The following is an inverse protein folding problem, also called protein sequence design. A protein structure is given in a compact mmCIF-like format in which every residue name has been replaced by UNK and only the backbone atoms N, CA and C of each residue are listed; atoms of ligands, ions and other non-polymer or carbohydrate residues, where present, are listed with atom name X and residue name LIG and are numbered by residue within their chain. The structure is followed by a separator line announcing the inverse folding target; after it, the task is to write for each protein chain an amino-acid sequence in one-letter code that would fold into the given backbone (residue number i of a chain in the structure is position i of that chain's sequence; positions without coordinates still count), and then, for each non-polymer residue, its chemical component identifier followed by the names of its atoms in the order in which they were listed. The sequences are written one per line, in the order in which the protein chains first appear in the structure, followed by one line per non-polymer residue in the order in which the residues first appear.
data_IF_522546054139
#
_entry.id   IF_522546054139
#
_cell.length_a   1.000
_cell.length_b   1.000
_cell.length_c   1.000
_cell.angle_alpha   90.00
_cell.angle_beta   90.00
_cell.angle_gamma   90.00
#
_symmetry.space_group_name_H-M   'P 1'
#
loop_
_entity.id
_entity.type
_entity.pdbx_description
1 polymer ?
#
# COMPACT_ATOMS: atom_id res chain seq x y z
N UNK A 1 10.91 -14.49 -5.19
CA UNK A 1 10.16 -13.39 -5.43
C UNK A 1 10.12 -12.26 -5.20
N UNK A 2 11.25 -11.88 -3.79
CA UNK A 2 11.89 -10.64 -3.24
C UNK A 2 12.64 -9.73 -4.55
N UNK A 3 13.68 -11.00 -5.20
CA UNK A 3 14.45 -10.59 -6.15
C UNK A 3 13.84 -9.39 -7.20
N UNK A 4 12.84 -10.15 -7.75
CA UNK A 4 11.49 -9.67 -8.73
C UNK A 4 10.68 -8.38 -8.67
N UNK A 5 10.53 -8.55 -7.21
CA UNK A 5 9.97 -6.90 -6.53
C UNK A 5 10.38 -6.12 -6.03
N UNK A 6 11.86 -6.02 -5.92
CA UNK A 6 12.55 -5.45 -4.97
C UNK A 6 14.16 -5.46 -5.24
N UNK A 7 14.54 -6.26 -6.14
CA UNK A 7 15.97 -5.50 -7.21
C UNK A 7 15.41 -4.39 -7.34
N UNK A 8 16.68 -3.51 -7.13
CA UNK A 8 17.42 -2.00 -8.03
C UNK A 8 16.16 -1.97 -8.93
N UNK A 9 16.53 -2.69 -10.19
CA UNK A 9 15.68 -2.74 -11.41
C UNK A 9 14.64 -2.42 -11.65
N UNK A 10 13.70 -3.59 -10.71
CA UNK A 10 12.23 -3.48 -10.36
C UNK A 10 11.93 -2.31 -10.09
N UNK A 11 12.57 -1.81 -8.58
CA UNK A 11 12.13 -0.38 -8.05
C UNK A 11 11.98 0.84 -8.28
N UNK A 12 13.37 1.01 -9.67
CA UNK A 12 13.75 1.90 -10.66
C UNK A 12 12.24 1.76 -12.01
N UNK A 13 12.28 0.83 -12.32
CA UNK A 13 10.84 0.19 -13.28
C UNK A 13 9.63 1.16 -12.04
N UNK A 14 9.66 0.62 -11.08
CA UNK A 14 8.30 0.76 -10.73
C UNK A 14 8.06 2.31 -10.37
N UNK A 15 9.48 2.93 -9.67
CA UNK A 15 9.36 4.57 -10.20
C UNK A 15 9.32 5.37 -11.07
N UNK A 16 9.78 4.85 -12.60
CA UNK A 16 10.15 5.69 -13.31
C UNK A 16 9.28 5.49 -14.98
N UNK A 17 8.41 3.89 -14.64
CA UNK A 17 7.76 3.43 -15.74
C UNK A 17 6.66 3.17 -15.25
N UNK A 18 6.35 3.01 -14.08
CA UNK A 18 5.09 2.31 -13.57
C UNK A 18 4.39 3.61 -12.81
N UNK A 19 4.90 4.43 -12.61
CA UNK A 19 4.72 6.24 -11.99
C UNK A 19 4.33 6.07 -10.50
N UNK A 20 4.90 5.06 -9.98
CA UNK A 20 4.94 4.61 -8.28
C UNK A 20 5.85 5.74 -7.84
N UNK A 21 4.82 6.76 -6.92
CA UNK A 21 5.79 7.39 -5.60
C UNK A 21 5.88 6.44 -4.61
N UNK A 22 7.35 6.72 -3.72
CA UNK A 22 7.56 6.29 -3.11
C UNK A 22 7.50 7.52 -1.63
N UNK A 23 7.36 6.78 -0.50
CA UNK A 23 7.84 7.87 0.61
C UNK A 23 7.92 6.90 1.73
N UNK A 24 9.07 7.45 2.42
CA UNK A 24 10.21 6.58 3.75
C UNK A 24 9.69 7.85 4.66
N UNK A 25 9.82 6.74 6.15
CA UNK A 25 9.77 7.26 7.39
C UNK A 25 10.48 7.31 8.18
N UNK A 26 10.89 8.40 8.63
CA UNK A 26 12.07 8.49 9.45
C UNK A 26 11.87 8.93 10.91
N UNK A 27 12.64 8.32 11.93
CA UNK A 27 12.54 8.39 13.06
C UNK A 27 13.82 8.42 13.39
N UNK A 28 14.34 10.03 14.90
CA UNK A 28 15.37 9.98 14.42
C UNK A 28 16.53 9.61 13.75
N UNK A 29 16.33 9.71 12.42
CA UNK A 29 17.45 9.33 11.27
C UNK A 29 17.34 7.91 10.81
N UNK A 30 16.51 7.08 11.23
CA UNK A 30 16.87 5.42 11.27
C UNK A 30 14.73 5.43 10.73
N UNK A 31 15.25 4.77 9.42
CA UNK A 31 14.03 4.45 8.64
C UNK A 31 13.13 3.49 9.14
N UNK A 32 11.73 3.92 9.32
CA UNK A 32 10.98 2.54 10.10
C UNK A 32 9.76 2.40 9.31
N UNK A 33 10.35 2.46 8.06
CA UNK A 33 8.63 2.22 7.25
C UNK A 33 8.64 3.00 5.55
N UNK A 34 8.17 2.84 4.47
CA UNK A 34 7.60 2.91 3.44
C UNK A 34 6.44 3.02 3.00
N UNK A 35 5.72 4.09 2.01
CA UNK A 35 4.72 3.49 1.06
C UNK A 35 5.16 3.84 -0.40
N UNK A 36 4.23 2.98 -1.20
CA UNK A 36 4.41 3.77 -2.59
C UNK A 36 2.81 3.35 -3.27
N UNK A 37 2.37 4.42 -3.54
CA UNK A 37 1.02 4.89 -4.61
C UNK A 37 1.66 5.58 -6.24
N UNK A 38 0.03 4.84 -6.74
CA UNK A 38 0.41 5.83 -8.14
C UNK A 38 -1.02 6.00 -8.13
N UNK A 39 -1.32 6.88 -9.35
CA UNK A 39 -2.49 7.31 -9.89
C UNK A 39 -2.56 7.05 -11.47
N UNK A 40 -3.68 7.14 -12.62
CA UNK A 40 -3.55 7.68 -13.54
C UNK A 40 -4.96 8.60 -13.91
N UNK A 41 -5.18 9.16 -13.24
CA UNK A 41 -6.52 10.24 -13.25
C UNK A 41 -6.34 11.57 -12.20
N UNK A 42 -5.18 11.35 -11.12
CA UNK A 42 -4.67 12.60 -10.14
C UNK A 42 -6.55 12.24 -9.19
N UNK A 43 -7.35 11.34 -9.35
CA UNK A 43 -8.62 11.42 -8.69
C UNK A 43 -8.25 9.71 -7.78
N UNK A 44 -8.04 8.72 -8.61
CA UNK A 44 -8.28 7.24 -7.89
C UNK A 44 -6.54 7.24 -7.60
N UNK A 45 -6.29 6.42 -6.74
CA UNK A 45 -5.14 5.98 -6.15
C UNK A 45 -4.76 5.12 -6.10
N UNK A 46 -3.71 4.19 -5.92
CA UNK A 46 -4.02 2.68 -6.05
C UNK A 46 -2.33 2.61 -4.90
N UNK A 47 -2.82 1.99 -3.50
CA UNK A 47 -1.49 2.10 -2.32
C UNK A 47 -1.30 0.50 -2.77
N UNK A 48 0.38 0.51 -3.42
CA UNK A 48 0.78 -0.50 -3.79
C UNK A 48 1.31 -1.23 -2.47
N UNK A 49 1.88 -0.54 -2.02
CA UNK A 49 3.22 -0.91 -0.55
C UNK A 49 2.50 0.30 1.03
N UNK A 50 2.45 -0.27 1.98
CA UNK A 50 2.19 0.03 2.96
C UNK A 50 3.30 -0.37 4.32
N UNK A 51 4.53 -0.38 4.68
CA UNK A 51 5.28 -1.48 5.64
C UNK A 51 5.78 -0.49 6.07
N UNK A 52 5.39 -1.13 7.69
CA UNK A 52 6.88 -0.23 8.79
C UNK A 52 7.12 -1.39 9.38
N UNK A 53 8.51 -1.14 10.47
CA UNK A 53 9.31 -1.82 11.00
C UNK A 53 8.25 -2.48 12.26
N UNK A 54 8.61 -3.89 12.46
CA UNK A 54 7.48 -4.31 13.21
C UNK A 54 8.20 -4.24 14.63
N UNK A 55 9.05 -3.61 15.03
CA UNK A 55 10.02 -3.55 16.09
C UNK A 55 9.32 -1.81 16.52
N UNK A 56 8.47 -1.50 15.86
CA UNK A 56 7.91 0.01 15.62
C UNK A 56 6.53 0.10 15.57
N UNK A 57 6.12 -1.40 15.59
CA UNK A 57 4.45 -1.39 15.21
C UNK A 57 3.35 -0.74 16.23
N UNK A 58 2.50 -0.39 16.31
CA UNK A 58 1.28 -0.06 17.05
C UNK A 58 1.85 1.62 17.40
N UNK A 59 2.74 2.95 16.90
CA UNK A 59 3.16 3.94 16.74
C UNK A 59 2.36 5.15 15.97
N UNK A 60 1.34 4.29 15.50
CA UNK A 60 0.42 5.19 14.68
C UNK A 60 0.83 5.49 13.20
N UNK A 61 2.33 4.84 12.88
CA UNK A 61 2.90 5.35 11.88
C UNK A 61 2.04 4.84 10.01
N UNK A 62 0.94 3.98 10.56
CA UNK A 62 0.60 3.40 9.52
C UNK A 62 -0.41 4.71 8.85
N UNK A 63 -1.04 5.23 9.98
CA UNK A 63 -2.49 6.18 9.93
C UNK A 63 -1.61 7.30 9.71
N UNK A 64 -0.26 7.79 9.98
CA UNK A 64 0.41 9.05 9.60
C UNK A 64 0.61 9.14 8.03
N UNK A 65 0.91 7.71 7.54
CA UNK A 65 1.54 7.72 6.21
C UNK A 65 0.26 8.25 5.35
N UNK A 66 -0.94 6.93 5.51
CA UNK A 66 -1.89 7.26 5.19
C UNK A 66 -2.85 8.68 5.13
N UNK A 67 -2.72 9.52 6.26
CA UNK A 67 -3.12 10.86 6.48
C UNK A 67 -2.13 11.86 5.52
N UNK A 68 -0.95 11.48 5.63
CA UNK A 68 0.03 12.69 4.60
C UNK A 68 -0.49 12.27 3.32
N UNK A 69 -0.87 11.06 2.70
CA UNK A 69 -1.02 10.68 1.12
C UNK A 69 -2.20 11.61 1.09
N UNK A 70 -3.49 11.66 2.33
CA UNK A 70 -4.92 11.70 1.52
C UNK A 70 -4.66 13.41 1.69
N UNK A 71 -3.80 14.26 2.68
CA UNK A 71 -3.22 15.74 2.60
C UNK A 71 -2.59 16.05 1.24
N UNK A 72 -1.91 15.35 0.86
CA UNK A 72 -0.83 15.92 -0.34
C UNK A 72 -1.53 15.54 -1.76
N UNK A 73 -2.42 14.48 -1.57
CA UNK A 73 -3.01 14.21 -2.85
C UNK A 73 -4.46 14.52 -2.96
N UNK A 74 -4.94 14.18 -1.93
CA UNK A 74 -6.57 14.92 -2.02
C UNK A 74 -7.47 13.71 -2.88
N UNK A 75 -6.86 12.82 -2.65
CA UNK A 75 -7.80 11.39 -3.43
C UNK A 75 -9.42 11.58 -3.64
N UNK A 76 -9.88 11.28 -4.46
CA UNK A 76 -11.14 11.34 -4.08
C UNK A 76 -11.97 9.74 -4.01
N UNK A 77 -10.72 8.54 -4.47
CA UNK A 77 -10.99 7.34 -3.84
C UNK A 77 -9.43 6.74 -3.70
N UNK A 78 -9.21 5.89 -2.71
CA UNK A 78 -8.23 5.28 -2.55
C UNK A 78 -8.50 3.68 -2.53
N UNK A 79 -7.56 2.86 -3.20
CA UNK A 79 -7.70 1.53 -3.58
C UNK A 79 -6.52 1.01 -3.05
N UNK A 80 -6.58 -0.68 -2.59
CA UNK A 80 -5.21 -1.30 -1.94
C UNK A 80 -6.16 -2.91 -2.76
N UNK A 81 -4.99 -3.83 -3.11
CA UNK A 81 -5.05 -5.30 -2.15
C UNK A 81 -4.71 -5.81 -0.80
N UNK A 82 -4.62 -6.76 -0.46
CA UNK A 82 -4.67 -6.97 1.03
C UNK A 82 -4.84 -9.00 0.89
N UNK A 83 -3.63 -9.60 1.15
CA UNK A 83 -3.66 -10.81 1.36
C UNK A 83 -5.07 -10.99 2.33
N UNK A 84 -5.99 -12.01 1.87
CA UNK A 84 -7.02 -12.16 2.97
C UNK A 84 -6.49 -13.19 4.19
N UNK A 85 -5.75 -13.47 4.19
CA UNK A 85 -4.79 -13.96 5.68
C UNK A 85 -4.23 -13.25 6.38
N UNK A 86 -4.15 -11.82 6.17
CA UNK A 86 -3.24 -10.47 6.78
C UNK A 86 -4.60 -9.94 6.95
N UNK A 87 -5.20 -10.55 8.28
CA UNK A 87 -6.28 -10.34 9.18
C UNK A 87 -5.66 -8.49 9.86
N UNK A 88 -4.16 -8.71 10.41
CA UNK A 88 -4.36 -7.45 11.20
C UNK A 88 -4.05 -6.29 10.23
N UNK A 89 -3.38 -6.80 8.75
CA UNK A 89 -3.39 -5.03 7.97
C UNK A 89 -4.80 -4.87 7.72
N UNK A 90 -5.89 -6.07 7.27
CA UNK A 90 -7.05 -6.21 7.20
C UNK A 90 -7.91 -5.07 8.20
N UNK A 91 -7.90 -5.49 9.80
CA UNK A 91 -8.36 -4.54 10.54
C UNK A 91 -7.90 -3.53 10.75
N UNK A 92 -6.29 -3.66 10.15
CA UNK A 92 -5.83 -1.54 10.04
C UNK A 92 -6.88 -1.11 9.18
N UNK A 93 -7.03 -1.27 8.29
CA UNK A 93 -7.59 -0.80 6.85
C UNK A 93 -8.66 -0.47 7.27
N UNK A 94 -9.73 -1.53 8.23
CA UNK A 94 -10.77 -1.02 8.28
C UNK A 94 -11.04 -0.01 9.18
N UNK A 95 -10.54 0.01 10.35
CA UNK A 95 -10.32 1.06 11.37
C UNK A 95 -9.77 2.57 10.42
N UNK A 96 -9.31 2.67 9.56
CA UNK A 96 -8.74 4.01 8.86
C UNK A 96 -10.03 4.09 8.43
N UNK A 97 -11.05 3.87 7.44
CA UNK A 97 -12.48 3.27 6.86
C UNK A 97 -12.52 2.96 5.78
N UNK A 98 -11.58 1.79 4.80
CA UNK A 98 -11.45 1.57 3.98
C UNK A 98 -12.79 0.24 4.07
N UNK A 99 -13.02 -0.70 2.95
CA UNK A 99 -14.26 -1.24 3.05
C UNK A 99 -13.80 -2.42 1.96
N UNK A 100 -14.48 -3.60 2.47
CA UNK A 100 -14.25 -4.51 1.00
C UNK A 100 -14.91 -4.30 -0.37
N UNK A 101 -14.16 -4.40 -1.52
CA UNK A 101 -14.94 -4.03 -2.84
C UNK A 101 -15.32 -4.83 -3.27
N UNK A 102 -14.05 -5.69 -3.26
CA UNK A 102 -14.50 -7.15 -4.17
C UNK A 102 -13.45 -8.19 -3.88
N UNK A 103 -13.51 -9.47 -3.79
CA UNK A 103 -12.74 -10.49 -4.05
C UNK A 103 -12.53 -10.93 -4.95
N UNK A 104 -10.74 -10.98 -4.98
CA UNK A 104 -9.96 -11.12 -6.35
C UNK A 104 -9.02 -12.14 -5.92
N UNK A 105 -8.80 -13.20 -7.03
CA UNK A 105 -7.54 -14.07 -6.81
C UNK A 105 -6.75 -14.42 -7.97
N UNK A 106 -5.54 -13.74 -7.70
CA UNK A 106 -4.38 -12.93 -8.93
C UNK A 106 -3.89 -14.58 -9.13
N UNK A 107 -3.62 -15.18 -10.27
CA UNK A 107 -2.70 -15.92 -10.63
C UNK A 107 -1.16 -15.49 -11.02
N UNK A 108 -0.31 -15.70 -9.71
CA UNK A 108 1.10 -15.23 -9.32
C UNK A 108 2.21 -15.68 -10.85
N UNK A 109 1.79 -17.08 -11.11
CA UNK A 109 2.66 -18.27 -12.05
C UNK A 109 3.07 -19.67 -10.72
N UNK A 110 3.37 -20.40 -11.87
CA UNK A 110 4.05 -21.95 -10.97
C UNK A 110 2.48 -22.27 -9.94
N UNK A 111 1.43 -22.22 -10.27
CA UNK A 111 0.69 -22.98 -9.58
C UNK A 111 0.09 -22.17 -8.21
N UNK A 112 0.71 -20.72 -7.96
CA UNK A 112 0.26 -20.01 -6.31
C UNK A 112 -0.87 -18.64 -7.39
N UNK A 113 -2.11 -18.74 -6.01
CA UNK A 113 -2.86 -17.89 -6.20
C UNK A 113 -2.63 -16.99 -5.14
N UNK A 114 -2.81 -15.46 -5.39
CA UNK A 114 -3.45 -14.47 -5.08
C UNK A 114 -4.52 -14.13 -3.85
N UNK A 115 -4.59 -14.78 -2.93
CA UNK A 115 -6.16 -14.61 -2.50
C UNK A 115 -6.91 -13.32 -1.78
N UNK A 116 -6.45 -12.01 -2.36
CA UNK A 116 -6.89 -11.05 -2.19
C UNK A 116 -8.48 -10.31 -2.01
N UNK A 117 -8.34 -9.17 -0.64
CA UNK A 117 -9.52 -8.35 -0.80
C UNK A 117 -8.70 -7.24 -1.75
N UNK A 118 -9.97 -7.00 -2.53
CA UNK A 118 -9.85 -5.39 -3.14
C UNK A 118 -10.33 -4.34 -2.20
N UNK A 119 -9.53 -3.64 -0.92
CA UNK A 119 -10.11 -2.94 -0.50
C UNK A 119 -10.14 -1.19 -1.15
N UNK A 120 -11.39 -0.35 -0.26
CA UNK A 120 -11.69 0.88 -1.27
C UNK A 120 -11.52 2.15 -0.37
N UNK A 121 -11.59 3.11 -0.20
CA UNK A 121 -11.95 4.01 1.04
C UNK A 121 -12.21 5.14 0.19
N UNK A 122 -13.61 5.99 0.01
CA UNK A 122 -14.00 6.99 -0.60
C UNK A 122 -13.50 8.48 0.64
N UNK A 123 -13.11 8.93 -0.32
CA UNK A 123 -12.95 10.41 0.43
C UNK A 123 -13.88 12.04 -0.08
N UNK A 124 -14.66 12.37 1.00
CA UNK A 124 -15.39 13.57 1.18
C UNK A 124 -14.73 14.19 0.62
#
# INVERSE_FOLDING_TARGET
MLEKMYSKESILKQMEIENQHFFLAYIENKCVGYAAISTTDGKQYFLHKLYIDTNIHQKGIGTVFLSFLEEKYSPEIMHLTVNRQNFKAINFYFKYGFIIEKVDNFDIGNGFEMNDFVMVKKNR
#
